data_IF_612738401337
#
_entry.id   IF_612738401337
#
_cell.length_a   1.000
_cell.length_b   1.000
_cell.length_c   1.000
_cell.angle_alpha   90.00
_cell.angle_beta   90.00
_cell.angle_gamma   90.00
#
_symmetry.space_group_name_H-M   'P 1'
#
loop_
_entity.id
_entity.type
_entity.pdbx_description
1 polymer ?
#
# COMPACT_ATOMS: atom_id res chain seq x y z
N UNK A 1 -1.39 12.35 -5.16
CA UNK A 1 -1.75 10.82 -5.38
C UNK A 1 -2.80 10.57 -4.94
N UNK A 2 -3.99 10.01 -5.38
CA UNK A 2 -4.92 9.59 -4.07
C UNK A 2 -5.03 7.98 -4.86
N UNK A 3 -5.13 7.04 -3.22
CA UNK A 3 -5.61 6.03 -3.18
C UNK A 3 -6.50 5.42 -3.04
N UNK A 4 -7.45 4.73 -3.40
CA UNK A 4 -8.47 4.28 -2.41
C UNK A 4 -7.95 2.97 -1.66
N UNK A 5 -8.41 3.12 -0.39
CA UNK A 5 -8.43 2.15 0.39
C UNK A 5 -9.42 1.63 0.93
N UNK A 6 -9.30 0.34 1.05
CA UNK A 6 -10.34 -0.74 1.85
C UNK A 6 -10.48 -1.15 3.44
N UNK A 7 -11.51 -1.17 4.19
CA UNK A 7 -10.98 -1.18 5.73
C UNK A 7 -11.98 -2.48 5.65
N UNK A 8 -11.68 -3.62 6.61
CA UNK A 8 -12.18 -4.78 7.05
C UNK A 8 -11.78 -4.46 8.60
N UNK A 9 -13.73 -4.33 8.62
CA UNK A 9 -13.57 -4.50 10.62
C UNK A 9 -13.66 -6.20 10.99
N UNK A 10 -13.03 -6.66 11.90
CA UNK A 10 -13.36 -7.61 12.59
C UNK A 10 -13.11 -7.43 13.77
N UNK A 11 -13.35 -8.38 14.82
CA UNK A 11 -13.41 -8.72 16.03
C UNK A 11 -11.78 -8.31 16.86
N UNK A 12 -10.69 -8.31 16.16
CA UNK A 12 -9.54 -8.02 16.29
C UNK A 12 -9.07 -6.98 16.39
N UNK A 13 -9.59 -6.08 15.14
CA UNK A 13 -9.24 -4.59 14.49
C UNK A 13 -9.95 -4.05 13.54
N UNK A 14 -9.25 -3.56 13.14
CA UNK A 14 -9.70 -3.00 11.61
C UNK A 14 -8.60 -3.02 10.53
N UNK A 15 -8.13 -4.14 9.63
CA UNK A 15 -7.41 -3.93 8.89
C UNK A 15 -7.75 -3.36 7.74
N UNK A 16 -6.70 -2.90 6.27
CA UNK A 16 -6.96 -1.74 5.51
C UNK A 16 -5.87 -2.17 4.57
N UNK A 17 -6.69 -2.13 3.41
CA UNK A 17 -5.83 -2.52 1.59
C UNK A 17 -5.90 -1.52 0.94
N UNK A 18 -4.85 -1.76 0.33
CA UNK A 18 -4.74 -0.96 -0.88
C UNK A 18 -5.00 -1.38 -2.12
N UNK A 19 -6.45 -1.30 -3.21
CA UNK A 19 -6.11 -2.70 -4.10
C UNK A 19 -5.62 -1.80 -5.10
N UNK A 20 -5.27 -1.29 -5.34
CA UNK A 20 -3.85 -0.54 -6.69
C UNK A 20 -2.42 -0.71 -6.51
N UNK A 21 -2.04 -1.72 -5.01
CA UNK A 21 -0.72 -1.67 -4.19
C UNK A 21 -1.14 -3.01 -3.53
N UNK A 22 -0.72 -4.23 -5.00
CA UNK A 22 -0.69 -5.53 -4.41
C UNK A 22 0.10 -5.64 -3.16
N UNK A 23 -0.09 -6.28 -2.17
CA UNK A 23 0.61 -6.61 -1.22
C UNK A 23 0.70 -5.47 -0.18
N UNK A 24 0.26 -4.30 -0.52
CA UNK A 24 0.14 -3.10 0.71
C UNK A 24 -0.90 -3.13 1.57
N UNK A 25 -0.97 -3.36 2.82
CA UNK A 25 -1.69 -3.57 3.65
C UNK A 25 -1.55 -3.34 5.36
N UNK A 26 -2.57 -3.01 6.20
CA UNK A 26 -1.70 -2.81 7.44
C UNK A 26 -3.07 -3.16 8.09
N UNK A 27 -2.89 -3.03 9.54
CA UNK A 27 -3.71 -3.17 10.75
C UNK A 27 -3.89 -2.20 11.46
N UNK A 28 -4.72 -1.96 12.59
CA UNK A 28 -5.07 -0.49 13.73
C UNK A 28 -5.76 -1.13 14.32
N UNK A 29 -5.72 -0.74 15.45
CA UNK A 29 -6.86 -0.88 16.56
C UNK A 29 -8.36 -0.26 16.16
N UNK A 30 -8.01 1.08 15.45
CA UNK A 30 -8.95 2.16 15.48
C UNK A 30 -8.58 2.19 13.86
N UNK A 31 -10.03 3.14 13.19
CA UNK A 31 -8.98 3.70 11.84
C UNK A 31 -9.10 4.54 11.60
N UNK A 32 -8.24 5.11 12.53
CA UNK A 32 -7.66 6.50 12.47
C UNK A 32 -6.17 5.64 12.81
N UNK A 33 -6.19 4.75 13.29
CA UNK A 33 -4.49 3.83 13.30
C UNK A 33 -4.75 3.64 12.44
N UNK A 34 -5.22 2.45 11.61
CA UNK A 34 -4.71 1.63 10.46
C UNK A 34 -4.88 3.10 9.25
N UNK A 35 -5.27 3.89 9.27
CA UNK A 35 -5.27 5.20 7.95
C UNK A 35 -4.12 5.52 8.15
N UNK A 36 -3.38 6.05 9.63
CA UNK A 36 -1.71 6.19 9.70
C UNK A 36 -0.75 5.23 9.09
N UNK A 37 -1.19 4.32 9.59
CA UNK A 37 0.01 2.96 9.24
C UNK A 37 -0.38 3.10 7.70
N UNK A 38 -1.25 2.88 6.86
CA UNK A 38 -1.50 2.37 5.86
C UNK A 38 -0.60 3.75 4.67
N UNK A 39 -0.84 4.55 5.28
CA UNK A 39 -0.33 6.13 4.54
C UNK A 39 1.05 6.10 4.41
N UNK A 40 2.09 5.20 5.87
CA UNK A 40 3.64 5.24 5.60
C UNK A 40 3.67 3.87 5.18
N UNK A 41 2.54 2.96 4.90
CA UNK A 41 3.41 1.56 4.25
C UNK A 41 3.42 2.12 2.90
N UNK A 42 1.91 2.93 2.07
CA UNK A 42 2.42 3.55 0.84
C UNK A 42 3.51 4.20 0.33
N UNK A 43 4.01 5.29 1.32
CA UNK A 43 4.98 5.74 1.16
C UNK A 43 5.85 4.88 1.38
N UNK A 44 6.30 4.02 1.82
CA UNK A 44 7.55 3.16 2.24
C UNK A 44 7.58 2.35 0.59
N UNK A 45 6.27 2.11 0.42
CA UNK A 45 6.42 1.04 -1.01
C UNK A 45 7.02 1.67 -1.86
N UNK A 46 6.30 2.51 -2.24
CA UNK A 46 6.44 3.75 -3.26
C UNK A 46 7.97 4.36 -3.47
N UNK A 47 8.61 4.25 -2.19
CA UNK A 47 10.35 4.44 -1.85
C UNK A 47 10.70 3.39 -2.36
N UNK A 48 10.55 2.18 -2.00
CA UNK A 48 11.22 1.14 -2.42
C UNK A 48 11.25 0.67 -3.72
N UNK A 49 10.15 0.85 -4.14
CA UNK A 49 9.88 0.60 -5.71
C UNK A 49 10.90 1.82 -6.27
N UNK A 50 10.77 2.62 -6.51
CA UNK A 50 11.90 4.24 -6.29
C UNK A 50 13.15 3.83 -6.64
N UNK A 51 13.45 2.93 -5.38
CA UNK A 51 14.96 2.85 -5.07
C UNK A 51 15.34 1.75 -6.05
N UNK A 52 14.68 0.76 -5.96
CA UNK A 52 14.79 -0.52 -7.26
C UNK A 52 15.61 0.03 -8.76
N UNK A 53 14.58 0.92 -9.03
CA UNK A 53 14.15 1.38 -10.56
C UNK A 53 15.38 2.30 -10.01
N UNK A 54 16.41 2.97 -9.55
CA UNK A 54 17.12 4.12 -9.59
C UNK A 54 18.36 3.70 -9.81
N UNK A 55 18.89 2.02 -9.20
CA UNK A 55 19.97 1.54 -9.36
C UNK A 55 20.06 0.55 -10.50
N UNK A 56 18.88 0.24 -11.02
CA UNK A 56 19.13 -1.03 -12.37
C UNK A 56 17.98 -0.15 -13.29
N UNK A 57 18.73 -1.35 -14.50
CA UNK A 57 18.27 -0.92 -15.97
C UNK A 57 16.67 -0.87 -15.66
N UNK A 58 15.74 -0.46 -15.84
CA UNK A 58 14.22 -1.00 -15.69
C UNK A 58 13.46 -0.61 -17.13
N UNK A 59 12.47 -1.54 -17.08
CA UNK A 59 11.47 -1.39 -18.55
C UNK A 59 10.33 -1.34 -18.17
N UNK A 60 9.64 -0.63 -18.70
CA UNK A 60 8.08 -0.91 -18.69
C UNK A 60 7.41 -1.69 -19.78
N UNK A 61 7.04 -2.65 -19.09
CA UNK A 61 6.01 -3.80 -19.50
C UNK A 61 4.58 -3.38 -19.03
N UNK A 62 4.31 -3.36 -20.83
CA UNK A 62 2.63 -3.38 -20.53
C UNK A 62 2.39 -4.99 -20.27
N UNK A 63 1.29 -5.32 -18.91
CA UNK A 63 0.49 -6.73 -19.27
C UNK A 63 -0.84 -6.09 -19.11
N UNK A 64 -1.58 -6.64 -20.74
CA UNK A 64 -2.51 -6.27 -20.80
C UNK A 64 -3.26 -7.51 -19.83
N UNK A 65 -4.29 -7.29 -19.26
CA UNK A 65 -4.93 -8.18 -18.24
C UNK A 65 -5.87 -8.48 -18.78
#
# INVERSE_FOLDING_TARGET
MKYTVVFHRTEEGISVSVPGLPGCWSEGDTAEEALEIIQNAIQEYLAAAKEVSGDQETHEIEIAA
#
